data_IF_611063824579
#
_entry.id   IF_611063824579
#
_cell.length_a   1.000
_cell.length_b   1.000
_cell.length_c   1.000
_cell.angle_alpha   90.00
_cell.angle_beta   90.00
_cell.angle_gamma   90.00
#
_symmetry.space_group_name_H-M   'P 1'
#
loop_
_entity.id
_entity.type
_entity.pdbx_description
1 polymer ?
#
# COMPACT_ATOMS: atom_id res chain seq x y z
N UNK A 1 -16.25 -13.26 15.08
CA UNK A 1 -16.33 -13.82 13.43
C UNK A 1 -17.55 -13.03 13.13
N UNK A 2 -18.60 -12.46 13.46
CA UNK A 2 -19.70 -11.51 12.59
C UNK A 2 -19.07 -10.32 11.69
N UNK A 3 -18.11 -9.32 12.76
CA UNK A 3 -17.59 -8.34 12.39
C UNK A 3 -16.84 -8.09 10.75
N UNK A 4 -15.79 -9.16 11.65
CA UNK A 4 -14.75 -9.35 10.21
C UNK A 4 -15.18 -10.16 8.92
N UNK A 5 -16.30 -10.65 8.87
CA UNK A 5 -17.11 -11.38 7.90
C UNK A 5 -18.04 -10.60 7.18
N UNK A 6 -17.92 -9.29 7.56
CA UNK A 6 -19.45 -8.64 7.04
C UNK A 6 -20.52 -9.49 7.19
N UNK A 7 -20.74 -10.15 8.38
CA UNK A 7 -22.45 -10.55 8.83
C UNK A 7 -23.14 -9.45 8.36
N UNK A 8 -24.52 -10.18 7.11
CA UNK A 8 -25.44 -8.83 6.49
C UNK A 8 -26.10 -8.51 7.87
N UNK A 9 -27.01 -9.39 8.92
CA UNK A 9 -27.77 -9.18 10.15
C UNK A 9 -27.09 -7.97 11.17
N UNK A 10 -25.81 -8.25 11.36
CA UNK A 10 -25.01 -7.25 12.19
C UNK A 10 -24.71 -5.78 11.47
N UNK A 11 -24.38 -5.43 10.38
CA UNK A 11 -24.18 -4.24 9.47
C UNK A 11 -26.07 -3.78 9.57
N UNK A 12 -27.00 -4.44 9.01
CA UNK A 12 -28.06 -4.05 9.34
C UNK A 12 -28.59 -3.45 10.63
N UNK A 13 -28.24 -4.82 11.96
CA UNK A 13 -28.63 -4.03 13.23
C UNK A 13 -28.46 -2.40 13.65
N UNK A 14 -26.11 -2.92 13.39
CA UNK A 14 -25.76 -1.63 13.31
C UNK A 14 -26.32 -0.01 12.74
N UNK A 15 -26.80 -0.22 11.54
CA UNK A 15 -26.77 1.24 10.98
C UNK A 15 -28.87 1.06 11.23
N UNK A 16 -29.34 0.14 11.93
CA UNK A 16 -30.47 1.00 12.74
C UNK A 16 -30.67 1.78 13.55
N UNK A 17 -29.52 1.65 14.27
CA UNK A 17 -29.35 2.69 15.09
C UNK A 17 -29.07 4.27 14.86
N UNK A 18 -28.85 4.27 13.85
CA UNK A 18 -28.62 6.01 13.65
C UNK A 18 -29.16 6.37 12.36
N UNK A 19 -29.21 7.29 11.92
CA UNK A 19 -29.84 8.59 10.81
C UNK A 19 -28.81 8.24 9.73
N UNK A 20 -27.10 8.28 10.08
CA UNK A 20 -26.32 8.65 9.10
C UNK A 20 -24.95 7.79 9.22
N UNK A 21 -24.11 7.74 8.92
CA UNK A 21 -23.07 7.27 8.90
C UNK A 21 -21.68 7.57 8.56
N UNK A 22 -20.63 8.08 9.23
CA UNK A 22 -19.39 8.43 8.90
C UNK A 22 -17.94 7.50 9.13
N UNK A 23 -17.31 7.20 8.22
CA UNK A 23 -16.24 6.48 7.84
C UNK A 23 -15.13 7.15 8.35
N UNK A 24 -14.43 7.12 9.49
CA UNK A 24 -12.98 7.87 9.71
C UNK A 24 -11.78 6.93 10.09
N UNK A 25 -12.17 5.17 9.39
CA UNK A 25 -11.01 4.53 9.95
C UNK A 25 -10.45 3.85 8.98
N UNK A 26 -9.57 4.43 7.93
CA UNK A 26 -9.36 4.49 6.59
C UNK A 26 -7.89 2.88 6.96
N UNK A 27 -7.69 2.16 8.53
CA UNK A 27 -7.05 1.44 7.80
C UNK A 27 -7.67 0.38 7.88
N UNK A 28 -8.88 0.01 7.83
CA UNK A 28 -9.40 -1.14 7.74
C UNK A 28 -10.32 -0.92 6.69
N UNK A 29 -10.28 0.14 5.79
CA UNK A 29 -10.87 0.75 4.48
C UNK A 29 -11.01 -0.44 3.20
N UNK A 30 -9.59 -1.01 3.10
CA UNK A 30 -9.11 -2.14 2.82
C UNK A 30 -9.92 -3.83 2.89
N UNK A 31 -10.69 -3.82 3.92
CA UNK A 31 -11.79 -4.62 3.88
C UNK A 31 -13.02 -4.65 4.12
N UNK A 32 -13.87 -5.64 4.26
CA UNK A 32 -15.22 -5.55 3.80
C UNK A 32 -15.84 -6.48 5.37
N UNK A 33 -15.87 -5.40 6.30
CA UNK A 33 -16.56 -5.77 7.67
C UNK A 33 -17.94 -5.57 8.08
N UNK A 34 -18.41 -5.65 9.15
CA UNK A 34 -19.85 -5.07 9.27
C UNK A 34 -19.60 -3.47 9.31
N UNK A 35 -18.77 -3.27 10.46
CA UNK A 35 -18.57 -1.89 10.55
C UNK A 35 -18.48 -0.54 9.75
N UNK A 36 -17.86 -1.47 8.40
CA UNK A 36 -17.48 -0.18 7.07
C UNK A 36 -18.68 -0.06 6.36
N UNK A 37 -18.43 -1.34 5.74
CA UNK A 37 -19.03 -2.22 4.41
C UNK A 37 -20.51 -2.08 4.89
N UNK A 38 -20.86 -2.93 5.98
CA UNK A 38 -22.04 -3.49 6.42
C UNK A 38 -23.15 -2.40 6.80
N UNK A 39 -22.45 -0.90 7.43
CA UNK A 39 -23.82 0.14 8.01
C UNK A 39 -23.74 0.39 6.92
N UNK A 40 -22.53 0.80 5.97
CA UNK A 40 -22.47 1.67 4.44
C UNK A 40 -23.84 1.17 3.79
N UNK A 41 -23.54 -0.16 3.69
CA UNK A 41 -24.77 -0.90 2.37
C UNK A 41 -25.99 -0.49 3.06
N UNK A 42 -26.51 -0.43 4.64
CA UNK A 42 -28.07 -0.09 5.02
C UNK A 42 -28.44 0.91 5.53
N UNK A 43 -27.42 1.88 5.76
CA UNK A 43 -27.63 3.40 6.17
C UNK A 43 -28.70 4.26 5.65
N UNK A 44 -28.74 3.72 3.89
CA UNK A 44 -30.10 4.56 2.68
C UNK A 44 -28.80 5.48 2.05
N UNK A 45 -28.79 6.16 0.36
CA UNK A 45 -28.39 6.39 -0.17
C UNK A 45 -28.30 7.83 0.10
N UNK A 46 -27.00 8.53 0.37
CA UNK A 46 -26.42 9.73 0.63
C UNK A 46 -25.99 9.92 1.86
N UNK A 47 -26.06 8.75 2.97
CA UNK A 47 -26.19 9.09 4.38
C UNK A 47 -25.09 8.47 4.94
N UNK A 48 -23.60 8.09 4.24
CA UNK A 48 -22.88 7.69 4.43
C UNK A 48 -21.91 8.95 3.94
N UNK A 49 -20.80 9.25 4.46
CA UNK A 49 -19.44 10.03 4.18
C UNK A 49 -18.25 9.57 4.80
N UNK A 50 -17.26 10.20 4.25
CA UNK A 50 -16.12 9.81 4.96
C UNK A 50 -15.82 10.68 5.68
N UNK A 51 -15.05 10.56 7.14
CA UNK A 51 -14.92 11.52 8.15
C UNK A 51 -13.55 12.45 7.41
N UNK A 52 -12.71 12.92 8.60
CA UNK A 52 -12.05 14.26 7.94
C UNK A 52 -10.64 13.37 7.97
N UNK A 53 -10.16 12.31 8.98
CA UNK A 53 -9.13 11.86 8.74
C UNK A 53 -9.35 10.92 7.75
N UNK A 54 -10.31 10.12 7.46
CA UNK A 54 -10.45 9.18 6.01
C UNK A 54 -10.38 10.02 4.92
N UNK A 55 -10.87 11.09 4.72
CA UNK A 55 -10.91 12.35 3.65
C UNK A 55 -9.41 12.44 3.21
N UNK A 56 -8.86 13.11 4.53
CA UNK A 56 -7.41 13.34 4.05
C UNK A 56 -6.20 12.14 3.68
N UNK A 57 -6.84 11.32 3.87
CA UNK A 57 -5.96 9.51 4.10
C UNK A 57 -5.68 9.79 2.36
N UNK A 58 -7.40 9.49 1.98
CA UNK A 58 -7.89 9.36 0.72
C UNK A 58 -7.14 10.67 -0.37
N UNK A 59 -6.88 11.96 0.16
CA UNK A 59 -6.31 13.24 -0.86
C UNK A 59 -5.27 12.68 -0.58
N UNK A 60 -4.29 11.99 0.49
CA UNK A 60 -3.03 12.13 0.36
C UNK A 60 -1.91 10.97 -0.41
N UNK A 61 -2.91 9.50 -0.05
CA UNK A 61 -2.55 8.64 -1.12
C UNK A 61 -3.02 8.76 -2.39
N UNK A 62 -4.38 8.86 -2.87
CA UNK A 62 -4.86 9.24 -3.59
C UNK A 62 -4.28 10.44 -5.01
N UNK A 63 -3.71 11.08 -4.68
CA UNK A 63 -3.70 12.23 -4.69
C UNK A 63 -2.16 12.35 -5.15
N UNK A 64 -1.15 11.53 -4.35
CA UNK A 64 0.09 11.18 -4.86
C UNK A 64 0.52 10.05 -5.86
N UNK A 65 -0.93 9.61 -5.92
CA UNK A 65 -0.83 8.40 -6.66
C UNK A 65 -1.06 8.66 -8.19
N UNK A 66 -2.52 9.15 -8.50
CA UNK A 66 -3.13 9.10 -9.70
C UNK A 66 -2.89 10.66 -10.27
N UNK A 67 -2.52 11.54 -9.67
CA UNK A 67 -2.27 12.94 -9.84
C UNK A 67 -1.27 13.82 -9.41
N UNK A 68 -0.14 13.40 -9.07
CA UNK A 68 0.85 14.11 -8.49
C UNK A 68 1.66 15.12 -8.79
N UNK A 69 1.68 16.28 -8.50
CA UNK A 69 2.54 17.07 -8.30
C UNK A 69 4.25 16.96 -8.39
N UNK A 70 4.66 16.81 -9.96
CA UNK A 70 6.06 16.33 -10.36
C UNK A 70 7.32 16.96 -9.95
N UNK A 71 8.82 17.07 -9.24
CA UNK A 71 8.99 15.34 -9.29
C UNK A 71 8.40 14.58 -8.16
N UNK A 72 7.33 13.71 -8.55
CA UNK A 72 7.14 12.56 -7.42
C UNK A 72 8.75 11.22 -7.40
N UNK A 73 9.26 11.95 -5.76
CA UNK A 73 10.29 10.64 -5.34
C UNK A 73 9.38 9.30 -4.44
N UNK A 74 9.53 7.99 -5.21
CA UNK A 74 8.91 7.61 -3.72
C UNK A 74 10.12 6.60 -3.02
N UNK A 75 9.80 6.64 -1.88
CA UNK A 75 10.89 6.14 -0.98
C UNK A 75 10.33 4.41 -0.08
N UNK A 76 10.79 3.69 -0.58
CA UNK A 76 10.32 2.04 -0.06
C UNK A 76 11.83 1.48 0.34
N UNK A 77 11.52 1.21 1.46
CA UNK A 77 12.00 0.24 2.79
C UNK A 77 10.90 -0.83 3.31
N UNK A 78 11.94 -1.53 4.30
CA UNK A 78 11.43 -2.47 5.13
C UNK A 78 12.16 -3.91 4.62
N UNK A 79 12.17 -5.02 4.81
CA UNK A 79 13.00 -6.20 5.38
C UNK A 79 12.98 -7.22 4.04
N UNK A 80 11.60 -7.42 3.06
CA UNK A 80 11.40 -8.02 2.12
C UNK A 80 10.75 -7.54 0.85
N UNK A 81 10.89 -7.52 -0.38
CA UNK A 81 10.64 -7.46 -1.55
C UNK A 81 9.88 -8.13 -2.05
N UNK A 82 9.32 -8.94 -1.45
CA UNK A 82 8.11 -10.17 -1.79
C UNK A 82 6.62 -9.21 -1.10
N UNK A 83 7.17 -8.16 0.02
CA UNK A 83 5.96 -7.68 0.51
C UNK A 83 5.53 -5.91 -0.31
N UNK A 84 6.52 -5.58 -1.11
CA UNK A 84 6.20 -4.83 -1.86
C UNK A 84 6.34 -4.70 -3.09
N UNK A 85 5.90 -5.94 -3.87
CA UNK A 85 6.23 -6.20 -5.47
C UNK A 85 4.84 -4.90 -5.96
N UNK A 86 3.77 -5.10 -5.73
CA UNK A 86 3.02 -4.61 -6.57
C UNK A 86 2.93 -3.14 -6.16
N UNK A 87 3.44 -2.34 -4.68
CA UNK A 87 3.70 -0.77 -4.34
C UNK A 87 4.89 -0.76 -5.30
N UNK A 88 5.96 -1.82 -5.50
CA UNK A 88 7.04 -0.40 -6.23
C UNK A 88 6.67 -1.21 -8.13
N UNK A 89 5.95 -1.83 -8.41
CA UNK A 89 5.23 -2.24 -9.75
C UNK A 89 4.43 -0.54 -10.44
N UNK A 90 3.75 -0.53 -9.13
CA UNK A 90 2.91 0.46 -9.60
C UNK A 90 3.36 2.06 -9.36
N UNK A 91 4.06 2.01 -8.55
CA UNK A 91 5.53 3.42 -8.51
C UNK A 91 6.28 3.24 -9.90
N UNK A 92 6.84 2.51 -10.00
CA UNK A 92 7.40 2.59 -11.37
C UNK A 92 6.91 3.39 -12.60
N UNK A 93 5.80 2.85 -12.60
CA UNK A 93 4.98 3.53 -13.52
C UNK A 93 4.49 5.00 -13.34
N UNK A 94 4.43 5.45 -12.18
CA UNK A 94 3.87 6.49 -11.61
C UNK A 94 4.92 7.37 -11.05
N UNK A 95 6.00 7.15 -10.60
CA UNK A 95 7.27 8.17 -10.16
C UNK A 95 8.30 8.26 -10.86
N UNK A 96 8.99 9.63 -11.14
CA UNK A 96 10.36 9.61 -11.11
C UNK A 96 11.27 8.91 -10.95
N UNK A 97 11.60 8.87 -9.50
CA UNK A 97 12.44 8.46 -9.08
C UNK A 97 11.74 6.87 -7.85
N UNK A 98 12.09 6.06 -7.52
CA UNK A 98 11.96 5.06 -6.71
C UNK A 98 13.25 5.03 -6.14
N UNK A 99 13.57 5.44 -4.40
CA UNK A 99 14.62 5.14 -3.93
C UNK A 99 14.18 3.79 -3.11
N UNK A 100 15.05 2.69 -2.93
CA UNK A 100 14.87 1.29 -2.40
C UNK A 100 16.14 1.63 -1.42
N UNK A 101 15.84 1.03 0.02
CA UNK A 101 16.49 1.22 1.32
C UNK A 101 15.91 -0.26 2.00
N UNK A 102 16.60 -0.13 3.47
CA UNK A 102 16.18 -1.24 4.42
C UNK A 102 16.74 -2.73 3.77
N UNK A 103 16.63 -3.62 4.70
CA UNK A 103 16.63 -4.53 4.25
C UNK A 103 16.58 -5.45 2.70
N UNK A 104 15.54 -5.01 2.32
CA UNK A 104 15.15 -5.62 1.21
C UNK A 104 16.00 -5.13 -0.01
N UNK A 105 16.76 -4.03 0.27
CA UNK A 105 17.89 -3.60 -0.85
C UNK A 105 19.32 -4.51 -0.98
N UNK A 106 19.50 -5.68 -0.52
CA UNK A 106 20.14 -6.99 -0.33
C UNK A 106 19.87 -7.56 -1.43
N UNK A 107 18.54 -7.98 -1.27
CA UNK A 107 17.63 -8.71 -2.61
C UNK A 107 18.21 -8.19 -3.93
N UNK A 108 18.02 -6.87 -4.18
CA UNK A 108 18.17 -6.28 -5.65
C UNK A 108 19.64 -6.26 -5.86
N UNK A 109 20.70 -5.59 -4.47
CA UNK A 109 22.26 -5.95 -4.78
C UNK A 109 22.74 -7.00 -5.12
N UNK A 110 22.03 -8.56 -4.85
CA UNK A 110 22.64 -9.94 -4.79
C UNK A 110 21.92 -9.79 -6.72
N UNK A 111 20.65 -9.40 -6.99
CA UNK A 111 20.66 -9.37 -8.13
C UNK A 111 20.99 -8.85 -9.34
N UNK A 112 22.07 -7.80 -8.71
CA UNK A 112 23.61 -7.22 -9.31
C UNK A 112 24.32 -7.69 -9.35
N UNK A 113 24.43 -9.16 -8.71
CA UNK A 113 25.68 -10.01 -8.71
C UNK A 113 26.64 -9.55 -7.33
N UNK A 114 26.16 -8.51 -6.59
CA UNK A 114 27.16 -7.74 -5.28
C UNK A 114 27.20 -8.62 -4.40
N UNK A 115 27.85 -8.84 -3.70
CA UNK A 115 27.95 -9.37 -2.44
C UNK A 115 28.00 -8.86 -1.38
N UNK A 116 26.40 -9.47 -0.34
CA UNK A 116 25.87 -9.10 0.15
C UNK A 116 26.06 -9.60 1.75
N UNK A 117 27.35 -10.53 2.02
CA UNK A 117 27.62 -11.41 3.34
C UNK A 117 26.48 -11.77 3.85
N UNK A 118 26.57 -12.16 4.98
CA UNK A 118 24.97 -12.57 5.62
C UNK A 118 23.67 -11.56 6.32
N UNK A 119 23.27 -10.79 5.39
CA UNK A 119 22.16 -9.79 5.17
C UNK A 119 20.99 -10.27 4.50
N UNK A 120 19.68 -9.84 4.79
CA UNK A 120 18.71 -10.61 4.38
C UNK A 120 18.66 -10.63 2.85
N UNK A 121 18.30 -11.55 2.55
CA UNK A 121 18.18 -12.05 0.68
C UNK A 121 17.04 -12.94 0.84
N UNK A 122 16.28 -12.33 -0.16
CA UNK A 122 15.23 -13.40 -0.58
C UNK A 122 15.54 -14.08 -1.83
N UNK A 123 16.28 -15.19 -1.75
CA UNK A 123 17.12 -15.86 -2.93
C UNK A 123 16.27 -16.35 -3.86
N UNK A 124 14.70 -16.46 -3.34
CA UNK A 124 13.78 -17.01 -4.66
C UNK A 124 13.18 -15.48 -5.46
N UNK A 125 13.28 -13.82 -5.14
CA UNK A 125 12.99 -13.42 -5.56
C UNK A 125 13.65 -12.51 -6.58
N UNK A 126 14.99 -13.22 -6.46
CA UNK A 126 16.39 -12.64 -6.93
C UNK A 126 15.89 -12.40 -8.38
N UNK A 127 15.34 -13.54 -9.43
CA UNK A 127 15.08 -13.09 -11.06
C UNK A 127 13.99 -11.87 -11.05
N UNK A 128 12.72 -11.76 -10.18
CA UNK A 128 11.84 -10.73 -9.62
C UNK A 128 12.88 -9.33 -9.33
N UNK A 129 13.76 -9.06 -8.54
CA UNK A 129 14.41 -7.92 -8.20
C UNK A 129 15.10 -7.71 -9.62
N UNK A 130 15.48 -8.80 -10.78
CA UNK A 130 16.18 -8.15 -11.42
C UNK A 130 15.56 -7.72 -12.39
N UNK A 131 14.32 -8.67 -12.81
CA UNK A 131 13.13 -7.52 -13.65
C UNK A 131 12.83 -6.23 -13.61
N UNK A 132 12.43 -6.13 -11.88
CA UNK A 132 12.57 -4.78 -11.73
C UNK A 132 12.84 -3.75 -11.69
N UNK A 133 14.44 -4.10 -11.61
CA UNK A 133 15.53 -2.84 -12.09
C UNK A 133 15.80 -2.89 -13.88
N UNK A 134 15.79 -4.09 -14.59
CA UNK A 134 15.43 -3.80 -15.78
C UNK A 134 13.82 -2.97 -16.37
N UNK A 135 13.23 -3.25 -15.73
CA UNK A 135 11.51 -2.45 -15.86
C UNK A 135 12.00 -0.71 -15.72
N UNK A 136 12.23 -0.91 -14.54
CA UNK A 136 12.57 0.68 -13.99
C UNK A 136 13.17 1.49 -15.26
N UNK A 137 14.28 1.17 -15.70
CA UNK A 137 15.07 1.75 -16.94
C UNK A 137 15.96 2.82 -16.07
N UNK A 138 16.12 2.84 -15.11
CA UNK A 138 17.40 3.80 -14.23
C UNK A 138 16.55 4.24 -13.42
N UNK A 139 14.98 4.44 -12.86
CA UNK A 139 14.58 4.84 -11.93
C UNK A 139 14.46 4.46 -10.77
N UNK A 140 14.85 3.22 -10.67
CA UNK A 140 15.19 2.77 -9.62
C UNK A 140 16.80 2.82 -8.91
N UNK A 141 16.52 3.61 -7.36
CA UNK A 141 17.81 3.46 -6.75
C UNK A 141 18.25 3.03 -5.66
N UNK A 142 19.32 2.45 -5.52
CA UNK A 142 19.46 1.50 -4.35
C UNK A 142 20.75 2.15 -3.96
N UNK A 143 20.87 1.75 -2.75
CA UNK A 143 22.19 2.59 -1.50
C UNK A 143 23.76 2.45 -2.05
N UNK A 144 24.12 2.89 -1.79
CA UNK A 144 25.46 3.17 -2.59
C UNK A 144 26.63 2.37 -1.58
N UNK A 145 26.53 2.59 -0.33
CA UNK A 145 26.93 1.97 1.29
C UNK A 145 25.63 1.53 2.44
N UNK A 146 26.33 0.99 3.29
CA UNK A 146 25.48 0.52 4.23
C UNK A 146 26.44 0.65 5.39
N UNK A 147 25.96 -0.03 6.72
CA UNK A 147 26.26 0.16 8.05
C UNK A 147 25.94 -1.43 8.70
#
# INVERSE_FOLDING_TARGET
KKESKNDPELGKYWASLGDVFINDAFGTAHRAHASNVGIASNIGEGKSAAGFLMEKEIRFIGGAVDAPERPLVAILGGAKVSDKIGVIENLLEKADKVLVGGAMMFTFLRALGKNTGTSLVEEDKITLAKALLEKSNGKLVLPIDTV
#
